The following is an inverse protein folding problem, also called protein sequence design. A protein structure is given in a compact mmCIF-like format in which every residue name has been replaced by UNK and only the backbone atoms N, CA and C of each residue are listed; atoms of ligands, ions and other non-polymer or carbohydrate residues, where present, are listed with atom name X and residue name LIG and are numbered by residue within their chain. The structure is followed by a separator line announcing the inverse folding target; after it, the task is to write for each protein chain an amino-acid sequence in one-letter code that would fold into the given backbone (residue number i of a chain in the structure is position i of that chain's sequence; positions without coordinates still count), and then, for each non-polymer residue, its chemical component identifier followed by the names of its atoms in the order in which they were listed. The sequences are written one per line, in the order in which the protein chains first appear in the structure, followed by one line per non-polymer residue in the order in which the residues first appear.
data_IF_066299174065
#
_entry.id   IF_066299174065
#
_cell.length_a   1.000
_cell.length_b   1.000
_cell.length_c   1.000
_cell.angle_alpha   90.00
_cell.angle_beta   90.00
_cell.angle_gamma   90.00
#
_symmetry.space_group_name_H-M   'P 1'
#
loop_
_entity.id
_entity.type
_entity.pdbx_description
1 polymer ?
#
# COMPACT_ATOMS: atom_id res chain seq x y z
N UNK A 1 -8.14 -3.38 -10.66
CA UNK A 1 -9.17 -4.23 -11.66
C UNK A 1 -10.28 -2.30 -11.32
N UNK A 2 -10.94 -2.74 -11.81
CA UNK A 2 -12.30 -1.75 -11.94
C UNK A 2 -13.75 -3.00 -12.05
N UNK A 3 -13.97 -3.25 -10.83
CA UNK A 3 -14.89 -4.08 -10.44
C UNK A 3 -15.93 -3.11 -9.98
N UNK A 4 -17.66 -3.15 -10.21
CA UNK A 4 -18.72 -2.62 -9.33
C UNK A 4 -19.20 -3.28 -8.60
N UNK A 5 -19.00 -2.76 -7.35
CA UNK A 5 -19.83 -3.67 -6.52
C UNK A 5 -20.93 -3.36 -5.17
N UNK A 6 -21.44 -2.19 -5.99
CA UNK A 6 -22.89 -1.30 -5.68
C UNK A 6 -22.69 -0.97 -4.23
N UNK A 7 -23.60 -1.86 -3.17
CA UNK A 7 -23.16 -0.84 -1.80
C UNK A 7 -22.20 -1.75 -1.01
N UNK A 8 -21.62 -2.91 -1.77
CA UNK A 8 -20.45 -3.58 -1.17
C UNK A 8 -19.31 -2.80 -0.63
N UNK A 9 -19.12 -1.48 -0.50
CA UNK A 9 -17.80 -0.74 -0.73
C UNK A 9 -16.79 -1.06 0.55
N UNK A 10 -16.86 -2.04 1.72
CA UNK A 10 -16.20 -2.85 2.41
C UNK A 10 -15.47 -4.00 1.75
N UNK A 11 -16.17 -5.18 0.91
CA UNK A 11 -15.65 -5.74 0.00
C UNK A 11 -14.84 -5.59 -1.20
N UNK A 12 -14.86 -4.40 -1.65
CA UNK A 12 -14.05 -3.90 -2.58
C UNK A 12 -12.87 -2.98 -1.86
N UNK A 13 -13.01 -2.42 -0.59
CA UNK A 13 -11.85 -1.73 0.03
C UNK A 13 -10.64 -3.03 0.17
N UNK A 14 -11.34 -4.17 0.86
CA UNK A 14 -10.25 -5.17 1.14
C UNK A 14 -9.53 -5.55 0.01
N UNK A 15 -10.00 -6.45 -1.31
CA UNK A 15 -9.68 -6.21 -2.14
C UNK A 15 -8.74 -5.92 -2.82
N UNK A 16 -8.52 -4.27 -2.74
CA UNK A 16 -7.74 -3.35 -3.21
C UNK A 16 -6.57 -3.39 -2.21
N UNK A 17 -6.72 -3.49 -1.32
CA UNK A 17 -5.96 -3.18 -0.17
C UNK A 17 -5.07 -4.68 -0.42
N UNK A 18 -5.82 -6.20 -0.37
CA UNK A 18 -4.99 -7.12 -0.76
C UNK A 18 -3.95 -6.85 -1.76
N UNK A 19 -4.23 -6.18 -3.03
CA UNK A 19 -3.93 -5.99 -4.45
C UNK A 19 -2.55 -5.01 -3.82
N UNK A 20 -2.73 -3.69 -3.59
CA UNK A 20 -2.47 -2.79 -3.43
C UNK A 20 -1.19 -2.82 -2.04
N UNK A 21 -1.39 -3.43 -1.29
CA UNK A 21 -0.58 -3.83 -0.34
C UNK A 21 0.68 -4.67 -0.65
N UNK A 22 0.32 -5.85 -1.41
CA UNK A 22 1.09 -6.60 -2.16
C UNK A 22 2.17 -5.67 -3.29
N UNK A 23 1.58 -5.14 -3.99
CA UNK A 23 2.24 -3.97 -5.22
C UNK A 23 3.29 -3.40 -4.52
N UNK A 24 2.85 -2.56 -3.24
CA UNK A 24 3.93 -1.99 -2.80
C UNK A 24 4.94 -2.55 -2.14
N UNK A 25 4.59 -3.72 -1.18
CA UNK A 25 5.77 -4.70 -1.09
C UNK A 25 6.25 -4.94 -2.19
N UNK A 26 6.58 -5.16 -3.73
CA UNK A 26 7.15 -5.49 -4.70
C UNK A 26 7.71 -4.40 -4.84
N UNK A 27 6.71 -2.80 -4.70
CA UNK A 27 7.54 -1.38 -5.33
C UNK A 27 9.19 -1.90 -4.43
N UNK A 28 9.19 -1.93 -3.10
CA UNK A 28 10.45 -2.05 -2.50
C UNK A 28 11.37 -2.70 -2.55
N UNK A 29 11.18 -4.03 -3.39
CA UNK A 29 12.19 -4.37 -4.12
C UNK A 29 13.04 -4.06 -5.38
N UNK A 30 11.46 -3.42 -5.97
CA UNK A 30 12.16 -2.96 -7.76
C UNK A 30 12.79 -1.60 -7.31
N UNK A 31 12.22 -0.80 -6.78
CA UNK A 31 13.62 0.10 -6.22
C UNK A 31 14.70 -0.61 -5.87
N UNK A 32 15.17 -1.28 -5.18
CA UNK A 32 16.48 -1.71 -4.84
C UNK A 32 17.41 -2.38 -5.47
N UNK A 33 16.50 -2.98 -6.78
CA UNK A 33 16.99 -3.40 -7.93
C UNK A 33 17.29 -2.69 -8.95
N UNK A 34 16.41 -1.76 -9.59
CA UNK A 34 16.88 -0.43 -10.33
C UNK A 34 17.80 0.34 -9.80
N UNK A 35 18.06 0.72 -8.28
CA UNK A 35 18.89 1.73 -7.39
C UNK A 35 20.07 0.82 -7.10
N UNK A 36 21.01 0.41 -7.47
CA UNK A 36 22.02 -0.54 -7.25
C UNK A 36 23.02 -0.49 -6.11
N UNK A 37 23.23 1.05 -6.29
CA UNK A 37 24.01 2.20 -5.38
C UNK A 37 23.35 2.91 -4.30
N UNK A 38 21.93 2.71 -4.21
CA UNK A 38 20.94 2.99 -3.33
C UNK A 38 22.14 2.87 -1.48
N UNK A 39 21.57 3.95 -1.01
CA UNK A 39 22.22 4.21 0.07
C UNK A 39 22.02 3.38 1.56
N UNK A 40 22.98 2.84 1.84
CA UNK A 40 22.32 1.50 3.16
C UNK A 40 20.76 1.94 3.84
N UNK A 41 20.97 3.43 4.71
CA UNK A 41 19.76 3.77 5.12
C UNK A 41 18.64 3.26 4.48
N UNK A 42 18.49 4.18 3.06
CA UNK A 42 17.35 3.60 2.52
C UNK A 42 16.80 2.33 1.91
N UNK A 43 17.86 1.13 2.18
CA UNK A 43 17.87 0.19 1.82
C UNK A 43 17.35 -0.74 2.80
N UNK A 44 17.70 -0.70 4.00
CA UNK A 44 17.26 -0.93 5.15
C UNK A 44 15.60 0.03 5.47
N UNK A 45 15.43 1.03 5.29
CA UNK A 45 13.64 1.71 5.67
C UNK A 45 12.75 0.97 4.25
N UNK A 46 13.32 0.82 3.28
CA UNK A 46 12.38 -0.29 2.12
C UNK A 46 12.72 -1.04 2.47
N UNK A 47 13.46 -2.05 3.10
CA UNK A 47 13.21 -3.44 3.74
C UNK A 47 12.19 -3.71 4.55
N UNK A 48 12.34 -2.36 5.54
CA UNK A 48 10.75 -2.18 6.47
C UNK A 48 9.59 -2.53 6.04
N UNK A 49 9.86 -1.59 5.14
CA UNK A 49 8.49 -1.28 4.42
C UNK A 49 7.78 -2.13 3.73
N UNK A 50 8.78 -3.27 3.04
CA UNK A 50 8.45 -4.80 2.47
C UNK A 50 7.81 -5.50 3.54
N UNK A 51 8.41 -5.53 4.70
CA UNK A 51 7.81 -6.87 6.06
C UNK A 51 6.26 -6.03 6.18
N UNK A 52 6.12 -4.50 6.38
CA UNK A 52 5.25 -3.81 7.06
C UNK A 52 4.17 -4.02 6.32
N UNK A 53 4.40 -4.03 4.82
CA UNK A 53 2.82 -4.04 3.49
C UNK A 53 2.81 -5.65 3.68
N UNK A 54 3.48 -6.87 3.82
CA UNK A 54 2.97 -7.86 3.78
C UNK A 54 2.29 -8.56 4.98
N UNK A 55 2.71 -7.65 6.08
CA UNK A 55 1.80 -7.64 7.72
C UNK A 55 0.34 -7.47 7.27
N UNK A 56 0.36 -5.90 6.75
CA UNK A 56 -0.85 -5.18 6.48
C UNK A 56 -1.53 -6.29 5.20
N UNK A 57 -1.16 -7.09 4.32
CA UNK A 57 -1.54 -7.60 3.66
C UNK A 57 -2.55 -9.11 3.95
N UNK A 58 -1.52 -9.30 4.67
CA UNK A 58 -1.88 -10.85 5.23
C UNK A 58 -2.88 -10.33 6.85
N UNK A 59 -3.26 -9.09 6.95
CA UNK A 59 -4.55 -8.96 7.86
C UNK A 59 -5.43 -8.80 7.29
N UNK A 60 -5.33 -7.94 6.11
CA UNK A 60 -6.57 -7.65 5.58
C UNK A 60 -7.06 -9.35 4.43
N UNK A 61 -6.44 -10.22 4.38
CA UNK A 61 -6.76 -11.70 3.99
C UNK A 61 -7.50 -12.17 4.84
N UNK A 62 -7.02 -11.97 6.13
CA UNK A 62 -7.65 -12.81 7.26
C UNK A 62 -9.17 -12.01 7.28
N UNK A 63 -9.32 -10.97 7.17
CA UNK A 63 -10.80 -10.65 7.11
C UNK A 63 -11.36 -10.35 6.16
N UNK A 64 -10.72 -10.73 4.49
CA UNK A 64 -11.59 -11.04 3.52
C UNK A 64 -12.25 -12.52 3.84
N UNK A 65 -11.31 -13.51 4.56
CA UNK A 65 -11.36 -15.10 4.81
C UNK A 65 -12.45 -14.91 5.69
N UNK A 66 -12.52 -14.08 6.90
CA UNK A 66 -13.54 -14.16 8.10
C UNK A 66 -15.18 -13.06 7.47
N UNK A 67 -14.77 -12.69 6.48
CA UNK A 67 -16.50 -12.25 5.77
C UNK A 67 -16.82 -13.51 4.96
N UNK A 68 -16.00 -13.76 4.05
CA UNK A 68 -16.10 -15.31 3.31
C UNK A 68 -17.06 -16.42 4.34
N UNK A 69 -16.26 -17.13 5.64
CA UNK A 69 -16.88 -17.92 6.21
C UNK A 69 -18.22 -17.27 6.97
N UNK A 70 -18.34 -16.27 7.21
CA UNK A 70 -19.73 -15.70 7.92
C UNK A 70 -20.90 -14.96 7.00
N UNK A 71 -20.44 -15.90 5.55
CA UNK A 71 -21.56 -15.92 3.88
C UNK A 71 -21.58 -14.47 4.08
N UNK A 72 -20.81 -13.32 4.23
CA UNK A 72 -21.02 -11.83 3.91
C UNK A 72 -21.85 -11.15 4.73
N UNK A 73 -22.13 -11.88 6.52
CA UNK A 73 -22.35 -10.78 7.48
C UNK A 73 -21.08 -10.12 7.76
N UNK A 74 -21.56 -9.12 8.35
CA UNK A 74 -20.50 -8.01 8.70
C UNK A 74 -21.12 -7.83 9.77
N UNK A 75 -20.80 -7.60 11.05
CA UNK A 75 -21.00 -7.54 12.58
C UNK A 75 -20.54 -5.53 12.60
N UNK A 76 -21.30 -4.98 13.84
CA UNK A 76 -20.63 -3.78 13.90
C UNK A 76 -19.31 -3.61 13.96
N UNK A 77 -18.94 -4.49 15.01
CA UNK A 77 -17.35 -4.51 15.95
C UNK A 77 -16.46 -4.66 14.83
N UNK A 78 -16.96 -6.11 13.79
CA UNK A 78 -16.11 -6.09 12.43
C UNK A 78 -16.03 -4.95 11.82
N UNK A 79 -16.86 -4.38 11.43
CA UNK A 79 -17.04 -3.29 10.34
C UNK A 79 -16.30 -2.04 10.78
N UNK A 80 -16.10 -1.96 12.11
CA UNK A 80 -15.41 -0.76 13.21
C UNK A 80 -13.72 -1.02 12.69
N UNK A 81 -13.51 -2.27 12.62
CA UNK A 81 -12.20 -2.98 13.02
C UNK A 81 -11.11 -2.60 11.28
N UNK A 82 -12.64 -3.18 10.61
CA UNK A 82 -11.97 -3.21 9.32
C UNK A 82 -11.95 -1.45 8.73
N UNK A 83 -12.52 -0.57 9.20
CA UNK A 83 -12.63 1.01 8.92
C UNK A 83 -11.39 1.41 9.26
N UNK A 84 -10.81 0.41 10.97
CA UNK A 84 -9.39 0.97 11.61
C UNK A 84 -8.30 0.72 10.75
N UNK A 85 -8.28 -0.35 10.25
CA UNK A 85 -7.21 -1.19 9.09
C UNK A 85 -6.81 -0.32 7.98
N UNK A 86 -8.09 0.04 7.49
CA UNK A 86 -8.96 0.96 6.15
C UNK A 86 -7.70 2.02 6.33
N UNK A 87 -8.15 2.78 7.10
CA UNK A 87 -7.53 3.84 7.94
C UNK A 87 -6.26 3.87 8.19
N UNK A 88 -5.35 2.63 8.80
CA UNK A 88 -4.02 2.19 9.18
C UNK A 88 -3.23 2.11 7.52
N UNK A 89 -4.00 1.21 6.47
CA UNK A 89 -3.45 1.07 5.03
C UNK A 89 -3.28 2.67 4.61
N UNK A 90 -4.10 3.32 4.51
CA UNK A 90 -3.78 5.02 3.93
C UNK A 90 -2.47 5.22 4.96
N UNK A 91 -2.52 5.54 6.21
CA UNK A 91 -1.53 5.73 6.88
C UNK A 91 -0.27 5.91 6.48
N UNK A 92 -0.03 4.04 6.15
CA UNK A 92 1.01 3.41 5.50
C UNK A 92 1.31 3.64 4.22
N UNK A 93 0.87 3.96 3.33
CA UNK A 93 1.26 4.36 2.15
C UNK A 93 1.63 5.83 2.00
N UNK A 94 0.78 6.75 2.80
CA UNK A 94 1.23 8.34 3.18
C UNK A 94 2.80 8.16 3.73
N UNK A 95 2.93 7.41 4.88
CA UNK A 95 4.40 7.00 5.14
C UNK A 95 5.04 6.65 4.34
N UNK A 96 4.84 5.89 3.64
CA UNK A 96 5.72 5.19 2.14
C UNK A 96 6.06 5.79 1.06
N UNK A 97 4.84 6.80 0.55
CA UNK A 97 5.12 8.48 -0.02
C UNK A 97 6.17 9.00 0.18
N UNK A 98 5.99 9.65 1.80
CA UNK A 98 7.42 10.38 2.49
C UNK A 98 8.81 9.94 1.91
N UNK A 99 8.76 8.42 2.05
CA UNK A 99 10.21 7.67 1.97
C UNK A 99 10.72 7.76 0.63
N UNK A 100 9.40 7.98 -0.28
CA UNK A 100 10.21 7.71 -2.10
C UNK A 100 10.35 9.10 -2.07
N UNK A 101 9.72 10.35 -1.66
CA UNK A 101 10.08 12.16 -1.57
C UNK A 101 11.64 11.69 -1.14
N UNK A 102 11.46 11.48 0.20
CA UNK A 102 13.33 11.60 0.65
C UNK A 102 14.54 11.06 -0.55
N UNK A 103 14.14 9.69 -1.27
CA UNK A 103 14.83 8.88 -1.87
C UNK A 103 14.75 9.67 -3.13
N UNK A 104 13.68 10.77 -3.53
CA UNK A 104 14.04 11.44 -5.17
C UNK A 104 14.50 12.69 -4.97
N UNK A 105 14.67 13.32 -3.35
CA UNK A 105 15.38 14.41 -3.00
C UNK A 105 16.89 13.95 -2.89
N UNK A 106 16.78 13.13 -1.81
CA UNK A 106 18.10 13.17 -0.88
C UNK A 106 19.33 12.09 -1.51
N UNK A 107 19.09 11.15 -2.27
CA UNK A 107 19.81 9.78 -2.94
C UNK A 107 20.23 10.15 -3.93
N UNK A 108 21.92 10.27 -3.72
CA UNK A 108 22.54 10.14 -5.22
C UNK A 108 22.30 9.25 -6.24
N UNK A 109 21.72 8.15 -5.65
CA UNK A 109 21.66 6.68 -6.48
C UNK A 109 20.26 7.42 -7.70
N UNK A 110 19.27 8.10 -7.07
CA UNK A 110 18.18 8.81 -7.40
C UNK A 110 18.01 9.76 -8.65
N UNK A 111 19.56 10.65 -7.56
CA UNK A 111 19.61 12.12 -8.75
C UNK A 111 20.46 11.74 -9.80
N UNK A 112 21.42 11.02 -10.09
CA UNK A 112 22.27 10.28 -10.72
C UNK A 112 21.75 9.70 -12.17
N UNK A 113 20.94 8.92 -11.74
CA UNK A 113 20.25 7.99 -12.88
C UNK A 113 18.54 8.42 -12.77
N UNK A 114 17.97 8.93 -14.08
CA UNK A 114 17.10 9.28 -14.52
C UNK A 114 16.03 8.02 -14.56
N UNK A 115 16.34 6.80 -14.50
CA UNK A 115 15.69 5.35 -14.69
C UNK A 115 14.96 5.85 -13.90
N UNK A 116 16.14 5.61 -12.51
CA UNK A 116 15.40 5.63 -11.09
C UNK A 116 14.46 6.16 -10.67
N UNK A 117 14.46 7.84 -10.75
CA UNK A 117 13.69 8.69 -10.92
C UNK A 117 12.57 8.48 -11.24
N UNK A 118 12.64 8.19 -12.64
CA UNK A 118 11.22 7.71 -13.30
C UNK A 118 10.53 6.46 -12.48
N UNK A 119 10.86 5.46 -12.29
CA UNK A 119 10.52 4.47 -11.60
C UNK A 119 10.08 4.70 -10.24
N UNK A 120 10.65 5.67 -9.60
CA UNK A 120 10.29 5.78 -7.96
C UNK A 120 9.03 7.04 -8.07
N UNK A 121 8.96 7.81 -9.18
CA UNK A 121 7.59 8.58 -9.64
C UNK A 121 6.52 8.02 -10.26
N UNK A 122 6.51 6.60 -10.56
CA UNK A 122 5.58 5.72 -11.03
C UNK A 122 4.85 4.69 -9.88
N UNK A 123 6.01 4.52 -8.64
CA UNK A 123 5.53 4.04 -7.79
C UNK A 123 4.70 4.64 -6.92
N UNK A 124 5.36 5.95 -6.44
CA UNK A 124 4.56 6.99 -5.69
C UNK A 124 2.94 7.57 -6.18
N UNK A 125 3.11 7.78 -7.65
CA UNK A 125 1.71 8.02 -7.94
C UNK A 125 1.03 6.99 -7.81
N UNK A 126 1.41 5.74 -7.44
CA UNK A 126 0.48 4.15 -7.51
C UNK A 126 0.01 4.39 -5.96
N UNK A 127 0.97 4.42 -5.32
CA UNK A 127 0.53 4.50 -3.77
C UNK A 127 -0.94 5.63 -3.89
N UNK A 128 -0.70 6.92 -4.20
CA UNK A 128 -1.54 7.62 -4.58
C UNK A 128 -2.74 7.76 -5.12
N UNK A 129 -2.65 6.51 -6.09
CA UNK A 129 -3.81 5.83 -6.50
C UNK A 129 -4.86 5.21 -5.21
N UNK A 130 -4.24 4.37 -5.03
CA UNK A 130 -4.41 3.43 -3.40
C UNK A 130 -5.36 4.30 -2.75
N UNK A 131 -4.55 5.45 -2.10
CA UNK A 131 -5.26 6.43 -1.00
C UNK A 131 -6.72 6.90 -1.51
N UNK A 132 -6.44 7.16 -2.84
CA UNK A 132 -7.75 7.69 -3.67
C UNK A 132 -8.59 6.65 -3.51
N UNK A 133 -8.43 5.85 -4.08
CA UNK A 133 -9.52 4.78 -3.96
C UNK A 133 -9.96 4.19 -2.15
N UNK A 134 -9.17 4.20 -1.29
CA UNK A 134 -9.27 4.23 0.11
C UNK A 134 -9.93 4.90 0.85
N UNK A 135 -9.56 6.26 0.53
CA UNK A 135 -10.79 7.09 1.02
C UNK A 135 -11.92 7.52 0.63
N UNK A 136 -12.37 7.08 -0.27
CA UNK A 136 -14.12 6.34 -0.69
C UNK A 136 -14.58 6.48 0.43
N UNK A 137 -13.74 5.54 0.74
CA UNK A 137 -15.04 4.28 1.52
C UNK A 137 -15.16 4.81 3.15
N UNK A 138 -14.09 5.42 3.34
CA UNK A 138 -14.40 6.36 5.17
C UNK A 138 -14.88 7.92 4.73
N UNK A 139 -15.66 7.96 3.96
CA UNK A 139 -16.28 9.72 3.52
C UNK A 139 -17.77 8.78 3.22
N UNK A 140 -18.42 7.59 3.57
CA UNK A 140 -19.66 6.98 3.69
C UNK A 140 -19.73 6.98 5.23
#
# INVERSE_FOLDING_TARGET
MRFYYGEKNLHRVLDEMEFWKHQESEHTVVIREVASDLEPAFVCRLQQFELAFQQTKGLTVRYIETIIRSKGNIFPDMQQQMMELVRFAICQSQQFILLLNQILAESAAAQNNSAVSVVVNHIRRESEYFIGIAQTILSC
#
